data_IF_303872288649
#
_entry.id   IF_303872288649
#
_cell.length_a   1.000
_cell.length_b   1.000
_cell.length_c   1.000
_cell.angle_alpha   90.00
_cell.angle_beta   90.00
_cell.angle_gamma   90.00
#
_symmetry.space_group_name_H-M   'P 1'
#
loop_
_entity.id
_entity.type
_entity.pdbx_description
1 polymer ?
#
# COMPACT_ATOMS: atom_id res chain seq x y z
N UNK A 1 47.36 -44.10 -57.75
CA UNK A 1 47.86 -45.02 -58.43
C UNK A 1 48.45 -45.95 -57.08
N UNK A 2 48.05 -47.02 -56.62
CA UNK A 2 48.17 -48.49 -57.38
C UNK A 2 49.47 -48.74 -57.27
N UNK A 3 49.83 -49.76 -56.52
CA UNK A 3 50.72 -51.01 -56.19
C UNK A 3 52.38 -50.41 -55.98
N UNK A 4 53.20 -51.46 -55.38
CA UNK A 4 53.23 -52.40 -55.51
C UNK A 4 54.96 -52.75 -54.85
N UNK A 5 55.53 -53.14 -53.40
CA UNK A 5 55.56 -54.94 -53.66
C UNK A 5 56.92 -55.23 -53.47
N UNK A 6 57.46 -55.88 -52.90
CA UNK A 6 58.56 -56.61 -52.83
C UNK A 6 59.93 -56.32 -51.61
N UNK A 7 60.67 -56.90 -51.03
CA UNK A 7 61.54 -58.34 -51.25
C UNK A 7 61.32 -59.03 -50.27
N UNK A 8 61.63 -60.34 -50.02
CA UNK A 8 62.32 -61.29 -48.92
C UNK A 8 62.88 -61.56 -48.01
N UNK A 9 63.52 -62.20 -46.69
CA UNK A 9 62.88 -63.30 -46.80
C UNK A 9 64.01 -64.09 -45.21
N UNK A 10 63.53 -65.17 -44.53
CA UNK A 10 64.27 -66.02 -44.00
C UNK A 10 64.56 -65.69 -42.58
N UNK A 11 64.37 -66.61 -41.50
CA UNK A 11 63.83 -68.00 -41.42
C UNK A 11 63.68 -68.17 -39.59
N UNK A 12 63.22 -69.23 -39.67
CA UNK A 12 63.34 -70.13 -38.37
C UNK A 12 61.75 -70.28 -37.45
N UNK A 13 61.69 -71.95 -37.71
CA UNK A 13 60.98 -72.56 -37.07
C UNK A 13 61.51 -72.40 -35.61
N UNK A 14 60.33 -72.29 -35.20
CA UNK A 14 59.85 -73.71 -33.43
C UNK A 14 59.06 -74.04 -33.46
N UNK A 15 58.40 -74.60 -33.70
CA UNK A 15 57.09 -76.04 -33.07
C UNK A 15 56.92 -76.00 -31.81
N UNK A 16 56.34 -75.39 -31.17
CA UNK A 16 56.08 -76.21 -29.62
C UNK A 16 54.35 -76.32 -29.85
N UNK A 17 54.04 -77.76 -29.82
CA UNK A 17 52.86 -78.53 -29.30
C UNK A 17 53.32 -78.37 -27.91
N UNK A 18 51.97 -77.98 -27.29
CA UNK A 18 51.03 -78.69 -26.06
C UNK A 18 50.30 -77.90 -25.19
N UNK A 19 48.78 -78.03 -24.88
CA UNK A 19 48.47 -78.09 -24.35
C UNK A 19 47.01 -77.09 -24.41
N UNK A 20 45.72 -78.13 -25.48
CA UNK A 20 44.40 -77.56 -25.00
C UNK A 20 44.04 -77.59 -23.51
N UNK A 21 43.73 -76.47 -22.86
CA UNK A 21 42.74 -76.54 -21.68
C UNK A 21 41.70 -75.91 -21.77
N UNK A 22 41.10 -76.35 -21.90
CA UNK A 22 39.44 -75.53 -21.88
C UNK A 22 39.15 -74.98 -20.36
N UNK A 23 39.76 -73.58 -20.30
CA UNK A 23 39.39 -72.93 -19.13
C UNK A 23 37.81 -72.58 -19.11
N UNK A 24 36.85 -73.39 -18.58
CA UNK A 24 35.47 -72.64 -17.76
C UNK A 24 35.64 -71.13 -17.21
N UNK A 25 35.28 -70.59 -18.36
CA UNK A 25 34.43 -69.63 -17.92
C UNK A 25 33.69 -69.57 -16.57
N UNK A 26 34.33 -69.10 -15.26
CA UNK A 26 33.22 -69.38 -14.06
C UNK A 26 33.17 -67.74 -14.32
N UNK A 27 31.89 -67.69 -14.25
CA UNK A 27 30.75 -66.83 -14.47
C UNK A 27 30.45 -65.96 -13.07
N UNK A 28 31.62 -64.81 -12.55
CA UNK A 28 31.48 -64.16 -11.62
C UNK A 28 29.69 -63.33 -11.61
N UNK A 29 29.05 -64.29 -10.44
CA UNK A 29 27.72 -63.18 -10.34
C UNK A 29 27.86 -62.35 -10.23
N UNK A 30 27.00 -61.31 -10.77
CA UNK A 30 26.69 -59.89 -11.59
C UNK A 30 26.58 -59.47 -9.88
N UNK A 31 27.98 -58.00 -9.62
CA UNK A 31 28.29 -57.43 -8.75
C UNK A 31 26.64 -56.80 -8.29
N UNK A 32 26.31 -57.31 -6.68
CA UNK A 32 24.81 -56.53 -6.13
C UNK A 32 24.64 -55.53 -6.25
N UNK A 33 23.42 -54.66 -6.84
CA UNK A 33 22.71 -53.51 -7.07
C UNK A 33 23.49 -52.64 -5.95
N UNK A 34 23.99 -51.66 -6.60
CA UNK A 34 24.77 -50.76 -5.70
C UNK A 34 23.06 -50.18 -4.40
N UNK A 35 23.58 -50.11 -3.22
CA UNK A 35 22.36 -50.10 -2.55
C UNK A 35 21.97 -49.08 -2.85
N UNK A 36 20.24 -48.88 -2.31
CA UNK A 36 19.25 -47.75 -3.00
C UNK A 36 19.77 -46.37 -2.05
N UNK A 37 19.93 -45.55 -3.25
CA UNK A 37 20.54 -44.46 -2.72
C UNK A 37 19.70 -43.12 -2.12
N UNK A 38 19.68 -43.12 -1.16
CA UNK A 38 19.09 -41.93 -0.46
C UNK A 38 18.94 -40.81 -0.88
N UNK A 39 17.35 -40.58 -1.31
CA UNK A 39 17.30 -38.73 -2.13
C UNK A 39 17.89 -37.64 -0.95
N UNK A 40 18.84 -37.23 -1.89
CA UNK A 40 19.31 -36.04 -0.68
C UNK A 40 18.72 -35.47 -0.18
N UNK A 41 16.95 -35.23 -1.01
CA UNK A 41 16.21 -34.48 -0.15
C UNK A 41 15.55 -35.42 1.23
N UNK A 42 15.73 -36.49 1.50
CA UNK A 42 15.42 -37.45 2.75
C UNK A 42 16.56 -37.33 3.59
N UNK A 43 17.48 -36.88 2.94
CA UNK A 43 19.27 -36.63 3.93
C UNK A 43 19.15 -35.47 4.51
N UNK A 44 18.25 -34.11 4.15
CA UNK A 44 18.08 -32.77 4.94
C UNK A 44 17.13 -32.88 5.90
N UNK A 45 15.91 -33.65 5.54
CA UNK A 45 15.21 -33.80 6.85
C UNK A 45 15.70 -34.33 8.32
N UNK A 46 17.01 -35.20 8.37
CA UNK A 46 17.96 -35.89 9.35
C UNK A 46 18.54 -34.38 10.57
N UNK A 47 18.47 -33.35 9.35
CA UNK A 47 19.23 -31.96 10.41
C UNK A 47 18.31 -31.08 10.99
N UNK A 48 18.02 -31.01 11.94
CA UNK A 48 16.96 -30.08 12.45
C UNK A 48 18.09 -28.47 13.54
N UNK A 49 17.04 -27.74 13.23
CA UNK A 49 17.85 -26.69 13.72
C UNK A 49 17.31 -26.91 15.52
N UNK A 50 18.46 -25.78 15.94
CA UNK A 50 18.30 -25.43 17.62
C UNK A 50 17.05 -25.08 17.27
N UNK A 51 16.63 -25.60 19.53
CA UNK A 51 14.98 -24.94 19.40
C UNK A 51 14.91 -23.51 19.04
N UNK A 52 13.53 -23.41 18.76
CA UNK A 52 13.27 -22.03 19.04
C UNK A 52 14.19 -21.47 17.69
N UNK A 53 14.75 -21.91 16.60
CA UNK A 53 15.24 -21.20 15.85
C UNK A 53 14.28 -21.59 14.61
N UNK A 54 14.22 -21.14 13.14
CA UNK A 54 13.39 -21.05 11.82
C UNK A 54 14.26 -22.00 10.96
N UNK A 55 13.89 -23.10 10.37
CA UNK A 55 14.49 -24.20 9.58
C UNK A 55 14.94 -23.80 8.14
N UNK A 56 15.31 -24.05 7.44
CA UNK A 56 14.69 -23.53 5.87
C UNK A 56 15.77 -24.99 5.29
N UNK A 57 15.59 -25.44 4.23
CA UNK A 57 15.88 -26.39 3.35
C UNK A 57 16.01 -26.26 1.46
N UNK A 58 16.45 -26.31 0.93
CA UNK A 58 17.17 -25.71 -0.42
C UNK A 58 17.53 -27.13 -1.15
N UNK A 59 17.31 -26.83 -2.19
CA UNK A 59 18.09 -28.13 -3.20
C UNK A 59 18.10 -27.24 -4.80
N UNK A 60 19.27 -27.43 -5.50
CA UNK A 60 19.40 -26.88 -6.51
C UNK A 60 20.33 -27.79 -7.07
N UNK A 61 21.37 -26.92 -8.43
CA UNK A 61 22.64 -27.37 -9.48
C UNK A 61 23.80 -26.95 -8.69
N UNK A 62 23.54 -26.15 -7.62
CA UNK A 62 24.75 -25.28 -6.83
C UNK A 62 24.59 -24.75 -5.35
N UNK A 63 25.47 -24.51 -4.80
CA UNK A 63 25.14 -24.01 -3.44
C UNK A 63 24.58 -22.57 -3.10
N UNK A 64 25.08 -21.57 -3.93
CA UNK A 64 24.18 -20.38 -3.84
C UNK A 64 23.07 -20.64 -4.48
N UNK A 65 22.02 -21.69 -5.22
CA UNK A 65 20.99 -21.44 -5.53
C UNK A 65 20.40 -22.62 -4.30
N UNK A 66 21.13 -23.64 -3.98
CA UNK A 66 20.48 -24.44 -2.88
C UNK A 66 20.63 -23.43 -1.06
N UNK A 67 21.18 -22.60 -0.92
CA UNK A 67 21.05 -22.06 0.21
C UNK A 67 20.07 -20.78 -0.16
N UNK A 68 19.72 -19.74 -1.26
CA UNK A 68 19.13 -19.00 -1.34
C UNK A 68 17.74 -19.52 -1.72
N UNK A 69 17.40 -20.83 -1.89
CA UNK A 69 16.56 -21.63 -1.47
C UNK A 69 15.98 -21.91 -0.16
N UNK A 70 16.36 -22.29 0.80
CA UNK A 70 16.80 -22.42 1.97
C UNK A 70 16.48 -20.78 2.83
N UNK A 71 16.91 -20.06 2.56
CA UNK A 71 16.77 -18.77 3.18
C UNK A 71 14.96 -18.65 2.81
N UNK A 72 14.79 -18.39 1.56
CA UNK A 72 13.20 -18.83 0.92
C UNK A 72 12.30 -19.37 2.07
N UNK A 73 12.55 -20.45 1.85
CA UNK A 73 11.75 -21.26 3.32
C UNK A 73 11.54 -20.98 4.32
N UNK A 74 12.68 -20.06 5.04
CA UNK A 74 12.57 -19.31 6.27
C UNK A 74 11.71 -17.97 6.35
N UNK A 75 11.37 -17.44 5.08
CA UNK A 75 11.12 -16.15 4.58
C UNK A 75 9.24 -16.72 4.40
N UNK A 76 8.95 -17.79 4.03
CA UNK A 76 7.84 -18.64 3.78
C UNK A 76 6.89 -18.81 4.99
N UNK A 77 7.71 -19.18 6.04
CA UNK A 77 7.67 -19.74 7.34
C UNK A 77 6.76 -18.33 8.11
N UNK A 78 7.69 -17.55 8.03
CA UNK A 78 7.24 -16.23 8.81
C UNK A 78 6.26 -15.80 8.57
N UNK A 79 6.11 -15.55 6.51
CA UNK A 79 4.89 -14.76 6.29
C UNK A 79 3.53 -16.19 6.30
N UNK A 80 3.59 -17.60 6.68
CA UNK A 80 2.48 -18.15 6.49
C UNK A 80 1.86 -17.98 8.59
N UNK A 81 2.95 -17.81 9.42
CA UNK A 81 2.96 -17.44 10.45
C UNK A 81 1.84 -15.98 11.00
N UNK A 82 2.65 -15.30 9.91
CA UNK A 82 1.85 -13.40 10.36
C UNK A 82 0.51 -14.07 9.96
N UNK A 83 0.13 -14.27 8.30
CA UNK A 83 -1.29 -14.76 8.03
C UNK A 83 -1.74 -15.14 8.56
N UNK A 84 -1.57 -16.11 9.33
CA UNK A 84 -2.47 -17.44 10.32
C UNK A 84 -3.03 -16.48 11.33
N UNK A 85 -1.93 -15.69 12.11
CA UNK A 85 -2.26 -13.98 13.14
C UNK A 85 -3.22 -13.56 12.72
N UNK A 86 -3.23 -13.18 11.15
CA UNK A 86 -3.83 -12.42 10.61
C UNK A 86 -5.54 -12.73 10.77
N UNK A 87 -5.76 -13.63 10.21
CA UNK A 87 -6.88 -14.24 9.95
C UNK A 87 -7.36 -14.65 11.32
N UNK A 88 -7.24 -14.91 12.11
CA UNK A 88 -7.53 -15.42 13.46
C UNK A 88 -8.32 -13.92 14.37
N UNK A 89 -7.42 -12.84 14.04
CA UNK A 89 -7.70 -11.52 14.28
C UNK A 89 -8.87 -10.87 13.92
N UNK A 90 -9.06 -11.83 12.29
CA UNK A 90 -10.48 -11.32 11.56
C UNK A 90 -11.42 -11.66 12.27
N UNK A 91 -11.32 -13.15 12.98
CA UNK A 91 -12.49 -13.88 13.68
C UNK A 91 -13.15 -12.92 14.98
N UNK A 92 -12.03 -12.10 15.71
CA UNK A 92 -12.34 -12.03 16.74
C UNK A 92 -13.17 -10.06 16.33
N UNK A 93 -12.73 -9.41 15.16
CA UNK A 93 -12.94 -7.97 15.61
C UNK A 93 -14.07 -7.61 14.24
N UNK A 94 -15.00 -8.75 13.93
CA UNK A 94 -16.31 -9.01 13.63
C UNK A 94 -17.42 -8.20 15.08
N UNK A 95 -17.72 -7.46 14.64
CA UNK A 95 -19.40 -7.31 15.79
C UNK A 95 -20.29 -8.52 15.51
N UNK A 96 -20.84 -8.24 16.16
CA UNK A 96 -22.61 -9.63 16.46
C UNK A 96 -23.15 -9.24 15.23
N UNK A 97 -23.46 -8.31 14.20
CA UNK A 97 -23.71 -8.20 13.50
C UNK A 97 -23.17 -7.56 12.00
N UNK A 98 -21.97 -8.47 12.06
CA UNK A 98 -21.24 -8.91 10.72
C UNK A 98 -20.60 -7.50 10.19
N UNK A 99 -20.05 -6.72 10.70
CA UNK A 99 -19.36 -5.36 10.74
C UNK A 99 -17.96 -5.28 11.63
N UNK A 100 -16.61 -5.23 10.51
CA UNK A 100 -15.55 -5.33 10.84
C UNK A 100 -15.60 -3.31 11.32
N UNK A 101 -15.18 -2.85 12.23
CA UNK A 101 -14.27 -2.38 12.94
C UNK A 101 -13.61 -1.44 12.81
N UNK A 102 -12.59 -2.12 11.36
CA UNK A 102 -11.98 -1.19 10.29
C UNK A 102 -11.92 -1.63 8.81
N UNK A 103 -12.58 -1.17 8.79
CA UNK A 103 -13.36 -1.63 6.98
C UNK A 103 -12.37 -1.32 6.13
N UNK A 104 -11.27 -0.71 6.02
CA UNK A 104 -10.44 0.26 4.85
C UNK A 104 -8.83 -0.28 4.96
N UNK A 105 -8.21 -1.28 5.99
CA UNK A 105 -6.88 -1.20 5.93
C UNK A 105 -6.52 -3.07 5.69
N UNK A 106 -7.94 -3.58 5.73
CA UNK A 106 -7.48 -4.91 5.62
C UNK A 106 -7.01 -5.90 3.94
N UNK A 107 -7.48 -5.09 2.72
CA UNK A 107 -7.05 -5.60 1.46
C UNK A 107 -5.82 -5.27 1.37
N UNK A 108 -5.11 -4.53 2.28
CA UNK A 108 -3.50 -4.17 2.08
C UNK A 108 -2.69 -5.50 3.01
N UNK A 109 -3.20 -6.09 3.69
CA UNK A 109 -2.36 -6.65 4.99
C UNK A 109 -2.00 -7.70 4.76
N UNK A 110 -1.99 -8.46 3.77
CA UNK A 110 -1.18 -9.56 3.14
C UNK A 110 0.23 -9.75 2.30
N UNK A 111 0.91 -8.39 1.96
CA UNK A 111 2.00 -8.48 1.48
C UNK A 111 2.80 -8.01 2.76
N UNK A 112 3.33 -9.26 3.69
CA UNK A 112 4.66 -9.17 4.26
C UNK A 112 5.15 -9.72 2.95
N UNK A 113 6.12 -8.85 2.60
CA UNK A 113 7.42 -9.11 1.77
C UNK A 113 8.67 -10.77 2.29
N UNK A 114 7.97 -11.73 1.15
CA UNK A 114 8.49 -12.56 1.63
C UNK A 114 10.26 -13.04 1.62
N UNK A 115 10.74 -11.80 1.56
CA UNK A 115 12.18 -11.50 1.84
C UNK A 115 12.43 -11.18 2.87
N UNK A 116 13.47 -12.41 3.86
CA UNK A 116 13.64 -12.27 4.55
C UNK A 116 14.81 -11.12 4.27
N UNK A 117 15.21 -9.65 5.39
CA UNK A 117 16.13 -8.43 5.31
C UNK A 117 17.83 -8.98 5.17
N UNK A 118 17.74 -9.72 6.57
CA UNK A 118 18.77 -9.88 7.10
C UNK A 118 19.57 -11.38 6.70
N UNK A 119 18.98 -11.42 5.63
CA UNK A 119 19.49 -13.05 4.59
C UNK A 119 21.14 -13.43 5.35
N UNK A 120 21.95 -12.65 5.36
CA UNK A 120 23.04 -12.58 6.50
C UNK A 120 23.30 -13.40 7.32
N UNK A 121 22.20 -12.91 8.20
CA UNK A 121 22.30 -13.75 9.65
C UNK A 121 22.25 -14.74 9.32
N UNK A 122 21.45 -15.65 8.38
CA UNK A 122 21.09 -17.09 8.53
C UNK A 122 22.61 -18.21 8.74
N UNK A 123 22.64 -18.82 9.30
CA UNK A 123 23.50 -19.65 9.35
C UNK A 123 23.68 -21.70 9.05
N UNK A 124 24.39 -21.41 7.82
CA UNK A 124 24.34 -23.04 7.22
C UNK A 124 24.59 -24.00 8.30
N UNK A 125 23.83 -24.98 8.59
CA UNK A 125 23.56 -26.21 9.51
C UNK A 125 24.96 -27.32 8.48
N UNK A 126 24.08 -27.67 7.35
CA UNK A 126 25.02 -28.49 6.92
C UNK A 126 24.60 -28.30 5.33
N UNK A 127 25.30 -28.83 4.31
CA UNK A 127 25.71 -28.95 2.97
C UNK A 127 25.74 -30.60 2.16
N UNK A 128 24.42 -31.15 1.22
CA UNK A 128 24.83 -32.53 1.42
C UNK A 128 24.78 -32.41 -0.67
N UNK A 129 26.08 -32.76 -1.53
CA UNK A 129 26.53 -32.82 -2.85
C UNK A 129 26.13 -34.13 -3.36
N UNK A 130 25.26 -34.55 -4.33
CA UNK A 130 24.67 -35.83 -4.41
C UNK A 130 24.78 -35.53 -6.05
N UNK A 131 25.19 -36.57 -7.21
CA UNK A 131 25.08 -36.31 -8.59
C UNK A 131 24.48 -35.25 -9.41
N UNK A 132 25.37 -33.95 -9.08
CA UNK A 132 25.17 -32.78 -9.70
C UNK A 132 23.65 -31.78 -9.14
N UNK A 133 23.26 -32.39 -7.55
CA UNK A 133 21.91 -31.90 -7.16
C UNK A 133 22.74 -31.35 -5.59
N UNK A 134 23.24 -30.21 -5.22
CA UNK A 134 23.71 -29.71 -3.68
C UNK A 134 21.78 -29.52 -3.01
N UNK A 135 21.81 -29.77 -1.70
CA UNK A 135 20.97 -29.71 -0.51
C UNK A 135 21.78 -28.37 0.88
N UNK A 136 21.01 -27.72 0.93
CA UNK A 136 21.33 -26.83 1.83
C UNK A 136 20.51 -27.10 3.21
N UNK A 137 20.92 -27.14 4.67
CA UNK A 137 19.89 -26.90 5.66
C UNK A 137 20.31 -25.67 6.57
N UNK A 138 19.28 -24.78 6.24
CA UNK A 138 20.23 -23.24 7.38
C UNK A 138 18.96 -23.19 8.20
N UNK A 139 19.62 -22.62 9.19
CA UNK A 139 18.92 -22.18 10.25
C UNK A 139 19.45 -20.62 10.39
N UNK A 140 18.03 -19.90 11.40
CA UNK A 140 17.93 -18.48 11.89
C UNK A 140 17.18 -18.35 12.89
N UNK A 141 18.32 -17.53 13.72
CA UNK A 141 17.09 -17.56 15.06
C UNK A 141 15.85 -16.75 15.30
N UNK A 142 14.93 -16.59 15.83
CA UNK A 142 13.73 -15.83 15.73
C UNK A 142 14.33 -14.16 16.13
N UNK A 143 15.16 -14.12 17.00
CA UNK A 143 15.81 -12.92 17.50
C UNK A 143 16.61 -12.31 16.35
N UNK A 144 17.27 -13.00 15.70
CA UNK A 144 18.05 -12.72 14.20
C UNK A 144 16.85 -12.05 13.51
N UNK A 145 16.23 -12.90 13.05
CA UNK A 145 15.30 -12.78 12.37
C UNK A 145 14.63 -11.58 12.59
N UNK A 146 13.94 -10.95 13.88
CA UNK A 146 12.90 -9.92 14.09
C UNK A 146 13.65 -8.00 14.17
N UNK A 147 15.07 -8.53 14.28
CA UNK A 147 15.98 -7.63 14.37
C UNK A 147 15.42 -5.97 13.09
N UNK A 148 15.16 -6.73 11.81
CA UNK A 148 15.06 -5.00 11.06
C UNK A 148 13.50 -5.23 11.43
N UNK A 149 12.47 -5.76 11.97
CA UNK A 149 11.21 -5.50 12.11
C UNK A 149 11.16 -4.46 13.22
N UNK A 150 12.40 -4.94 14.44
CA UNK A 150 11.76 -4.04 15.60
C UNK A 150 12.49 -2.58 15.42
N UNK A 151 13.13 -2.32 14.52
CA UNK A 151 13.54 -1.03 14.30
C UNK A 151 12.64 -0.31 13.36
N UNK A 152 12.17 -1.01 12.02
CA UNK A 152 10.50 -0.79 11.25
C UNK A 152 9.21 -0.60 12.77
N UNK A 153 9.10 -1.47 13.01
CA UNK A 153 8.37 -1.19 14.66
C UNK A 153 8.63 -0.02 15.18
N UNK A 154 9.26 0.30 15.71
CA UNK A 154 9.91 1.47 16.53
C UNK A 154 9.53 2.41 15.90
N UNK A 155 9.96 2.77 14.81
CA UNK A 155 9.95 3.85 13.31
C UNK A 155 8.04 4.36 13.83
N UNK A 156 7.74 3.14 12.94
CA UNK A 156 5.86 3.06 12.81
C UNK A 156 5.39 3.69 13.61
N UNK A 157 5.77 3.22 14.69
CA UNK A 157 5.02 3.29 16.14
C UNK A 157 5.54 5.13 16.79
N UNK A 158 6.29 5.51 16.52
CA UNK A 158 6.75 6.97 16.90
C UNK A 158 6.03 8.06 15.74
N UNK A 159 5.94 7.54 14.40
CA UNK A 159 4.99 8.23 13.75
C UNK A 159 3.45 7.80 13.51
N UNK A 160 3.01 7.20 13.87
CA UNK A 160 1.72 6.78 14.62
C UNK A 160 1.46 7.38 15.72
N UNK A 161 2.40 7.80 17.10
CA UNK A 161 1.88 8.92 17.85
C UNK A 161 1.99 10.16 17.54
N UNK A 162 2.69 10.96 16.87
CA UNK A 162 3.35 11.73 16.08
C UNK A 162 2.13 12.32 15.14
N UNK A 163 1.38 11.09 14.62
CA UNK A 163 0.28 11.98 13.72
C UNK A 163 -0.77 12.12 14.25
N UNK A 164 -0.97 11.10 15.19
CA UNK A 164 -2.52 11.16 15.99
C UNK A 164 -2.31 12.50 17.07
N UNK A 165 -1.22 12.90 17.63
CA UNK A 165 -1.17 14.19 18.00
C UNK A 165 -1.02 15.53 17.41
N UNK A 166 -0.60 15.84 15.96
CA UNK A 166 -0.96 16.12 15.03
C UNK A 166 -2.70 16.52 14.40
N UNK A 167 -3.41 15.22 13.97
CA UNK A 167 -4.42 14.93 13.71
C UNK A 167 -5.51 15.83 15.18
N UNK A 168 -5.16 15.60 16.34
CA UNK A 168 -5.69 16.32 17.50
C UNK A 168 -5.90 17.68 17.54
N UNK A 169 -4.43 17.91 17.56
CA UNK A 169 -3.92 19.79 16.93
C UNK A 169 -4.52 20.60 16.34
N UNK A 170 -4.98 19.74 14.88
CA UNK A 170 -5.04 20.15 13.31
C UNK A 170 -6.64 20.50 13.41
N UNK A 171 -7.19 22.03 13.75
CA UNK A 171 -8.62 22.86 13.09
C UNK A 171 -8.42 22.85 11.80
N UNK A 172 -7.91 23.12 10.57
CA UNK A 172 -8.14 23.38 9.38
C UNK A 172 -8.60 21.85 8.77
N UNK A 173 -9.88 22.13 8.57
CA UNK A 173 -10.48 21.35 7.93
C UNK A 173 -9.55 19.99 7.25
N UNK A 174 -8.96 20.47 5.89
CA UNK A 174 -8.55 19.92 4.77
C UNK A 174 -7.21 19.16 5.60
N UNK A 175 -6.50 19.68 6.18
CA UNK A 175 -5.27 19.12 6.78
C UNK A 175 -5.34 18.25 7.74
N UNK A 176 -6.99 18.62 8.47
CA UNK A 176 -7.26 17.25 9.45
C UNK A 176 -7.70 16.41 8.63
N UNK A 177 -8.29 16.42 7.18
CA UNK A 177 -8.67 15.08 6.48
C UNK A 177 -7.53 14.65 6.18
N UNK A 178 -6.60 15.04 5.36
CA UNK A 178 -5.13 14.50 5.13
C UNK A 178 -4.29 14.11 6.39
N UNK A 179 -4.17 14.55 7.59
CA UNK A 179 -3.61 14.40 8.60
C UNK A 179 -4.42 12.82 8.74
N UNK A 180 -5.70 12.59 8.49
CA UNK A 180 -6.33 11.49 9.89
C UNK A 180 -5.53 10.16 7.84
N UNK A 181 -5.71 10.35 7.28
CA UNK A 181 -5.06 9.61 5.95
C UNK A 181 -3.72 9.10 6.54
N UNK A 182 -3.00 10.38 7.18
CA UNK A 182 -1.43 10.14 7.40
C UNK A 182 -1.73 9.29 8.79
N UNK A 183 -2.14 9.45 9.50
CA UNK A 183 -2.44 8.35 10.25
C UNK A 183 -2.68 6.95 11.04
N UNK A 184 -3.60 6.93 9.39
CA UNK A 184 -4.72 5.67 9.21
C UNK A 184 -2.96 5.07 8.60
N UNK A 185 -2.40 5.52 7.30
CA UNK A 185 -0.92 4.84 6.98
C UNK A 185 -0.23 4.69 8.03
N UNK A 186 0.07 5.47 8.72
CA UNK A 186 1.07 4.99 10.05
C UNK A 186 0.21 3.58 10.85
N UNK A 187 -0.41 3.65 11.26
CA UNK A 187 -1.16 2.61 11.75
C UNK A 187 -1.08 1.14 11.11
N UNK A 188 -1.10 1.58 9.84
CA UNK A 188 -0.91 -0.06 9.06
C UNK A 188 0.26 -0.35 9.32
N UNK A 189 1.37 0.30 9.18
CA UNK A 189 2.63 -0.05 8.94
C UNK A 189 2.94 -0.48 10.54
N UNK A 190 2.59 0.37 11.43
CA UNK A 190 2.86 -0.31 12.71
C UNK A 190 2.25 -2.06 12.93
N UNK A 191 1.09 -2.10 12.60
CA UNK A 191 0.36 -3.10 12.84
C UNK A 191 1.21 -4.45 11.79
N UNK A 192 1.86 -3.69 10.46
CA UNK A 192 2.24 -4.97 9.89
C UNK A 192 3.46 -5.38 10.92
N UNK A 193 4.46 -4.32 11.13
CA UNK A 193 5.31 -4.49 12.11
C UNK A 193 5.63 -5.40 13.16
N UNK A 194 4.52 -4.86 13.79
CA UNK A 194 3.55 -5.76 15.04
C UNK A 194 3.68 -7.34 15.16
N UNK A 195 2.62 -7.42 14.03
CA UNK A 195 2.42 -8.99 13.25
C UNK A 195 3.82 -9.64 13.29
N UNK A 196 4.33 -9.28 12.45
CA UNK A 196 5.72 -10.17 12.07
C UNK A 196 6.50 -10.02 13.51
N UNK A 197 6.88 -9.23 14.32
CA UNK A 197 7.37 -9.63 15.67
C UNK A 197 6.29 -10.66 16.76
N UNK A 198 5.27 -10.50 16.46
CA UNK A 198 4.30 -11.25 17.12
C UNK A 198 4.75 -12.95 16.77
N UNK A 199 4.69 -13.39 15.26
CA UNK A 199 4.91 -13.86 14.56
C UNK A 199 6.43 -14.66 15.32
N UNK A 200 7.03 -13.87 15.64
CA UNK A 200 8.51 -14.31 16.01
C UNK A 200 8.16 -14.41 17.46
N UNK A 201 7.43 -14.28 18.29
CA UNK A 201 7.62 -14.44 19.52
C UNK A 201 7.84 -13.32 20.38
N UNK A 202 8.02 -12.24 19.81
CA UNK A 202 8.14 -10.88 20.49
C UNK A 202 6.60 -10.44 20.48
N UNK A 203 5.90 -10.57 21.23
CA UNK A 203 4.71 -9.10 21.33
C UNK A 203 5.03 -8.08 22.40
N UNK A 204 4.68 -7.16 22.12
CA UNK A 204 4.70 -5.77 22.51
C UNK A 204 3.62 -5.84 23.28
N UNK A 205 3.23 -4.98 24.41
CA UNK A 205 1.70 -4.28 24.54
C UNK A 205 1.06 -3.51 23.88
N UNK A 206 0.58 -3.65 22.85
CA UNK A 206 0.38 -3.11 21.84
C UNK A 206 -0.98 -2.36 22.24
N UNK A 207 -2.04 -2.70 23.77
CA UNK A 207 -3.01 -2.60 24.01
C UNK A 207 -3.04 -0.75 24.11
N UNK A 208 -2.10 -0.14 24.44
CA UNK A 208 -2.45 1.20 24.65
C UNK A 208 -2.14 2.14 23.42
N UNK A 209 -1.30 1.95 22.67
CA UNK A 209 -1.42 2.18 21.05
C UNK A 209 -2.62 2.25 20.70
N UNK A 210 -3.22 1.10 20.58
CA UNK A 210 -4.85 0.64 20.13
C UNK A 210 -5.67 1.27 20.62
N UNK A 211 -5.56 2.02 21.71
CA UNK A 211 -6.62 2.66 22.55
C UNK A 211 -6.44 3.92 22.41
N UNK A 212 -5.38 4.50 22.41
CA UNK A 212 -5.17 5.90 21.98
C UNK A 212 -5.71 6.01 20.52
N UNK A 213 -5.46 5.23 19.51
CA UNK A 213 -5.47 5.06 17.53
C UNK A 213 -7.16 5.27 17.54
N UNK A 214 -7.79 4.46 18.34
CA UNK A 214 -9.56 4.24 18.26
C UNK A 214 -10.12 5.79 19.03
N UNK A 215 -9.50 6.67 20.48
CA UNK A 215 -9.71 7.54 20.52
C UNK A 215 -9.22 8.58 19.68
N UNK A 216 -8.32 8.04 19.13
CA UNK A 216 -8.03 9.40 17.82
C UNK A 216 -9.17 9.15 16.54
N UNK A 217 -9.13 8.51 16.10
CA UNK A 217 -10.40 7.89 15.28
C UNK A 217 -12.09 7.84 15.67
N UNK A 218 -12.10 8.19 16.84
CA UNK A 218 -13.54 8.48 17.34
C UNK A 218 -13.54 10.52 17.45
N UNK A 219 -12.46 11.28 18.03
CA UNK A 219 -12.26 12.42 17.75
C UNK A 219 -12.46 13.02 16.36
N UNK A 220 -11.96 12.08 15.31
CA UNK A 220 -12.34 12.44 13.75
C UNK A 220 -13.54 12.04 13.60
N UNK A 221 -14.49 11.19 13.78
CA UNK A 221 -15.42 10.60 13.59
C UNK A 221 -16.75 11.66 13.94
N UNK A 222 -16.45 11.88 15.46
CA UNK A 222 -16.65 13.50 15.91
C UNK A 222 -17.28 14.79 14.50
N UNK A 223 -15.70 15.11 14.48
CA UNK A 223 -15.21 16.33 13.82
C UNK A 223 -15.92 15.88 12.28
N UNK A 224 -16.13 14.93 11.75
CA UNK A 224 -16.85 14.60 10.72
C UNK A 224 -18.29 14.80 10.48
N UNK A 225 -18.42 14.36 11.80
CA UNK A 225 -20.30 14.51 11.98
C UNK A 225 -20.73 15.95 11.94
N UNK A 226 -19.57 16.72 12.34
CA UNK A 226 -20.36 17.83 12.95
C UNK A 226 -19.65 19.17 11.52
N UNK A 227 -18.75 18.69 10.93
CA UNK A 227 -18.52 19.81 9.44
C UNK A 227 -19.28 19.72 8.54
N UNK A 228 -19.56 20.90 8.28
CA UNK A 228 -20.42 21.26 7.37
C UNK A 228 -20.03 22.43 6.10
N UNK A 229 -20.36 22.31 5.16
CA UNK A 229 -20.16 23.85 4.80
C UNK A 229 -21.55 24.97 4.53
N UNK A 230 -21.49 25.76 4.98
CA UNK A 230 -22.26 27.08 4.98
C UNK A 230 -22.48 27.95 4.24
N UNK A 231 -23.16 28.63 3.87
CA UNK A 231 -22.94 30.06 2.37
C UNK A 231 -23.87 31.15 3.46
N UNK A 232 -22.86 31.90 3.42
CA UNK A 232 -23.24 33.59 3.99
C UNK A 232 -23.55 34.35 2.39
N UNK A 233 -24.52 34.76 1.83
CA UNK A 233 -24.68 35.33 0.69
C UNK A 233 -26.18 36.25 0.85
N UNK A 234 -26.18 37.54 0.28
CA UNK A 234 -27.17 37.98 0.04
C UNK A 234 -28.33 37.20 -1.08
N UNK A 235 -29.24 36.18 -0.43
CA UNK A 235 -30.01 35.26 -0.90
C UNK A 235 -31.39 36.13 -1.74
N UNK A 236 -31.40 37.52 -1.19
CA UNK A 236 -32.52 38.92 -1.90
C UNK A 236 -32.01 39.12 -3.22
N UNK A 237 -30.72 39.22 -3.88
CA UNK A 237 -30.50 39.60 -4.81
C UNK A 237 -30.69 38.31 -5.49
N UNK A 238 -31.03 38.52 -7.49
CA UNK A 238 -31.11 37.69 -8.10
C UNK A 238 -29.78 36.58 -8.30
N UNK A 239 -28.92 37.13 -8.40
CA UNK A 239 -27.40 36.85 -8.75
C UNK A 239 -27.20 35.53 -7.65
N UNK A 240 -27.39 35.74 -6.14
CA UNK A 240 -26.99 35.81 -5.33
C UNK A 240 -27.70 34.47 -4.88
N UNK A 241 -28.91 34.29 -5.26
CA UNK A 241 -30.39 33.20 -4.96
C UNK A 241 -29.99 32.13 -6.51
N UNK A 242 -29.20 32.75 -7.12
CA UNK A 242 -28.55 32.05 -8.94
C UNK A 242 -27.68 31.20 -8.63
N UNK A 243 -26.65 31.99 -7.83
CA UNK A 243 -25.51 31.46 -7.51
C UNK A 243 -25.55 30.01 -6.27
N UNK A 244 -26.13 30.22 -5.21
CA UNK A 244 -26.70 29.64 -4.33
C UNK A 244 -27.07 28.28 -4.89
N UNK A 245 -28.23 28.29 -5.83
CA UNK A 245 -28.76 27.21 -6.21
C UNK A 245 -27.69 26.08 -7.43
N UNK A 246 -26.82 27.06 -8.10
CA UNK A 246 -26.10 26.12 -8.69
C UNK A 246 -24.74 25.79 -7.67
N UNK A 247 -24.77 25.88 -6.61
CA UNK A 247 -23.68 25.51 -5.73
C UNK A 247 -24.19 24.61 -4.78
N UNK A 248 -25.67 24.27 -4.56
CA UNK A 248 -26.52 23.46 -4.06
C UNK A 248 -26.46 22.53 -4.83
N UNK A 249 -26.32 22.17 -6.05
CA UNK A 249 -27.14 20.85 -6.94
C UNK A 249 -25.36 19.83 -6.72
N UNK A 250 -24.45 20.38 -6.25
CA UNK A 250 -23.17 19.66 -5.73
C UNK A 250 -22.81 19.51 -4.61
N UNK A 251 -22.96 20.24 -4.08
CA UNK A 251 -22.68 20.79 -2.27
C UNK A 251 -23.75 20.96 -1.32
N UNK A 252 -23.89 19.85 -0.50
CA UNK A 252 -24.49 19.63 0.49
C UNK A 252 -24.19 21.39 1.43
N UNK A 253 -25.37 22.75 1.02
CA UNK A 253 -24.93 23.31 1.49
C UNK A 253 -26.28 24.38 3.12
N UNK A 254 -25.13 24.53 4.24
CA UNK A 254 -26.01 24.74 5.12
C UNK A 254 -26.28 26.18 5.47
N UNK A 255 -27.26 26.94 5.52
CA UNK A 255 -27.58 28.53 5.51
C UNK A 255 -27.53 28.76 6.99
N UNK A 256 -26.37 29.93 6.89
CA UNK A 256 -25.96 30.11 8.32
C UNK A 256 -26.77 30.81 8.85
N UNK A 257 -28.04 31.66 8.82
CA UNK A 257 -29.91 31.79 9.60
C UNK A 257 -30.01 30.26 9.86
N UNK A 258 -29.89 29.63 10.12
CA UNK A 258 -30.88 28.09 10.50
C UNK A 258 -29.74 27.05 11.28
N UNK A 259 -28.53 27.66 11.86
CA UNK A 259 -27.80 27.33 12.79
C UNK A 259 -26.09 28.15 12.83
N UNK A 260 -25.76 28.62 14.40
CA UNK A 260 -24.52 29.25 14.09
C UNK A 260 -23.43 28.01 13.94
N UNK A 261 -22.40 28.47 12.66
CA UNK A 261 -20.90 27.76 12.44
C UNK A 261 -20.56 27.36 13.85
N UNK A 262 -20.18 25.95 14.07
CA UNK A 262 -19.62 25.53 14.97
C UNK A 262 -17.90 24.98 14.40
N UNK A 263 -17.97 24.07 13.31
CA UNK A 263 -17.01 23.03 12.28
C UNK A 263 -17.05 23.39 10.84
N UNK A 264 -16.40 23.86 10.21
CA UNK A 264 -17.03 24.36 8.96
C UNK A 264 -15.93 24.85 8.09
N UNK A 265 -16.41 24.67 6.83
CA UNK A 265 -15.95 25.85 5.52
C UNK A 265 -17.59 26.87 5.63
N UNK A 266 -17.02 28.63 5.96
CA UNK A 266 -18.27 29.57 5.78
C UNK A 266 -17.55 29.64 3.91
N UNK A 267 -18.74 29.91 3.17
CA UNK A 267 -19.26 30.20 1.95
C UNK A 267 -19.74 31.85 1.89
N UNK A 268 -18.59 32.65 1.83
CA UNK A 268 -19.27 34.53 2.00
C UNK A 268 -19.55 34.93 0.66
N UNK A 269 -20.51 34.88 0.26
CA UNK A 269 -20.58 36.07 -1.13
C UNK A 269 -20.84 37.17 -0.92
N UNK A 270 -19.65 37.51 -1.97
CA UNK A 270 -19.53 39.49 -2.18
C UNK A 270 -20.09 39.59 -3.82
N UNK A 271 -21.09 40.34 -4.32
CA UNK A 271 -21.49 41.20 -4.81
C UNK A 271 -21.13 42.38 -4.98
N UNK A 272 -21.09 43.05 -6.45
CA UNK A 272 -20.49 44.25 -6.27
C UNK A 272 -22.08 44.84 -6.98
N UNK A 273 -22.36 46.23 -7.19
CA UNK A 273 -23.19 46.59 -7.71
C UNK A 273 -23.27 46.51 -9.48
N UNK A 274 -24.24 46.76 -10.37
CA UNK A 274 -23.62 46.12 -11.53
C UNK A 274 -23.37 47.33 -12.51
N UNK A 275 -22.80 47.64 -12.85
CA UNK A 275 -22.11 48.46 -14.18
C UNK A 275 -22.51 48.42 -15.25
N UNK A 276 -23.58 49.20 -15.75
CA UNK A 276 -23.97 49.10 -16.34
C UNK A 276 -23.55 50.49 -18.04
N UNK A 277 -22.93 50.29 -19.06
CA UNK A 277 -22.37 51.21 -20.13
C UNK A 277 -22.73 51.38 -21.46
N UNK A 278 -23.71 51.73 -22.40
CA UNK A 278 -23.53 52.25 -23.66
C UNK A 278 -23.00 51.75 -24.41
N UNK A 279 -22.90 51.21 -25.34
CA UNK A 279 -22.08 51.17 -26.40
C UNK A 279 -22.51 51.31 -27.85
N UNK A 280 -21.86 51.18 -28.65
CA UNK A 280 -22.59 50.85 -30.15
C UNK A 280 -23.27 49.63 -30.29
N UNK A 281 -22.84 48.37 -29.56
CA UNK A 281 -24.07 47.05 -29.87
C UNK A 281 -24.75 47.13 -29.32
N UNK A 282 -24.95 47.98 -28.38
CA UNK A 282 -26.32 47.58 -26.82
C UNK A 282 -25.47 48.28 -26.15
N UNK A 283 -26.03 47.60 -24.77
CA UNK A 283 -26.06 47.96 -23.39
C UNK A 283 -25.39 47.03 -22.53
N UNK A 284 -24.44 47.14 -22.08
CA UNK A 284 -23.68 45.73 -21.73
C UNK A 284 -23.10 46.37 -19.87
N UNK A 285 -23.67 45.54 -19.28
CA UNK A 285 -23.69 45.45 -17.76
C UNK A 285 -22.31 44.62 -17.11
N UNK A 286 -21.73 45.03 -16.11
CA UNK A 286 -20.52 43.94 -15.74
C UNK A 286 -20.96 43.93 -14.32
N UNK A 287 -20.71 42.70 -13.45
CA UNK A 287 -20.19 42.48 -11.95
C UNK A 287 -19.41 41.87 -11.72
N UNK A 288 -18.64 42.30 -10.56
CA UNK A 288 -17.66 41.78 -10.11
C UNK A 288 -18.50 41.18 -8.65
N UNK A 289 -18.52 39.17 -8.69
CA UNK A 289 -18.38 38.62 -7.32
C UNK A 289 -17.20 38.28 -7.28
N UNK A 290 -17.06 37.59 -5.64
CA UNK A 290 -16.45 37.14 -4.83
C UNK A 290 -16.90 36.20 -3.95
N UNK A 291 -16.24 34.80 -4.11
CA UNK A 291 -16.78 34.35 -3.10
C UNK A 291 -15.12 33.44 -2.11
N UNK A 292 -15.56 34.00 -0.86
CA UNK A 292 -15.06 33.94 0.46
C UNK A 292 -14.81 32.33 1.03
N UNK A 293 -13.67 31.42 1.46
CA UNK A 293 -14.15 30.89 2.26
C UNK A 293 -12.97 31.16 3.28
N UNK A 294 -13.79 30.97 4.64
CA UNK A 294 -13.20 30.71 5.35
C UNK A 294 -13.67 29.99 6.84
N UNK A 295 -12.87 29.81 8.15
CA UNK A 295 -13.18 28.92 9.33
C UNK A 295 -14.66 29.62 9.96
N UNK A 296 -15.15 29.30 10.63
CA UNK A 296 -16.24 29.67 11.49
C UNK A 296 -15.28 30.57 12.59
N UNK A 297 -14.45 30.99 12.46
CA UNK A 297 -14.19 31.42 13.32
C UNK A 297 -13.38 33.19 12.72
N UNK A 298 -13.50 32.98 10.96
CA UNK A 298 -13.08 34.15 10.38
C UNK A 298 -12.00 33.98 9.57
N UNK A 299 -11.15 33.30 9.83
CA UNK A 299 -9.85 32.76 9.28
C UNK A 299 -10.10 32.58 7.78
N UNK A 300 -9.31 33.44 6.99
CA UNK A 300 -9.47 33.29 5.36
C UNK A 300 -8.76 31.94 5.12
N UNK A 301 -9.29 31.12 4.12
CA UNK A 301 -8.70 30.34 3.39
C UNK A 301 -8.42 30.46 2.13
N UNK A 302 -9.35 30.77 1.13
CA UNK A 302 -9.71 31.21 0.20
C UNK A 302 -10.47 31.79 -0.64
N UNK A 303 -9.98 33.29 -1.90
CA UNK A 303 -11.02 34.03 -2.43
C UNK A 303 -11.11 33.76 -3.73
N UNK A 304 -11.99 33.74 -4.00
CA UNK A 304 -11.83 33.54 -5.78
C UNK A 304 -12.94 34.57 -6.27
N UNK A 305 -12.45 35.33 -7.16
CA UNK A 305 -12.99 36.70 -7.65
C UNK A 305 -12.86 36.16 -9.54
N UNK A 306 -14.51 36.92 -9.75
CA UNK A 306 -15.01 36.66 -10.81
C UNK A 306 -15.68 37.87 -11.38
N UNK A 307 -15.88 37.69 -12.92
CA UNK A 307 -16.60 39.29 -13.64
C UNK A 307 -17.66 38.52 -14.79
N UNK A 308 -18.79 38.83 -14.24
CA UNK A 308 -20.07 38.68 -15.15
C UNK A 308 -20.13 39.70 -16.08
N UNK A 309 -20.70 38.85 -17.32
CA UNK A 309 -21.01 39.83 -17.86
C UNK A 309 -22.44 39.34 -19.09
N UNK A 310 -23.37 40.88 -18.59
CA UNK A 310 -24.18 40.81 -19.65
C UNK A 310 -24.23 41.80 -20.51
N UNK A 311 -24.78 41.39 -22.14
CA UNK A 311 -24.97 42.28 -23.14
C UNK A 311 -26.33 42.24 -23.71
N UNK A 312 -27.15 43.61 -23.65
CA UNK A 312 -28.42 43.61 -23.85
C UNK A 312 -28.48 44.19 -25.24
N UNK A 313 -29.44 44.03 -26.36
CA UNK A 313 -29.25 44.96 -27.53
C UNK A 313 -30.13 46.04 -27.42
N UNK A 314 -30.96 45.91 -26.53
CA UNK A 314 -32.00 47.20 -26.21
C UNK A 314 -32.52 48.43 -25.52
N UNK A 315 -31.81 47.53 -23.83
CA UNK A 315 -32.33 47.95 -22.56
C UNK A 315 -31.22 47.50 -21.85
N UNK A 316 -30.80 48.05 -20.40
CA UNK A 316 -30.01 47.66 -19.45
C UNK A 316 -30.92 46.41 -18.68
N UNK A 317 -32.07 46.28 -18.64
CA UNK A 317 -33.09 45.11 -18.21
C UNK A 317 -32.74 43.82 -18.37
N UNK A 318 -32.66 43.70 -20.09
CA UNK A 318 -32.23 42.78 -21.24
C UNK A 318 -30.08 42.14 -20.60
N UNK A 319 -29.44 43.18 -20.58
CA UNK A 319 -28.69 43.08 -20.23
C UNK A 319 -28.27 42.62 -18.75
N UNK A 320 -28.89 42.89 -17.92
CA UNK A 320 -29.22 42.46 -16.33
C UNK A 320 -29.76 41.01 -16.29
N UNK A 321 -30.45 40.54 -17.25
CA UNK A 321 -31.20 39.46 -17.29
C UNK A 321 -30.16 38.52 -17.85
N UNK A 322 -29.43 39.07 -18.43
CA UNK A 322 -28.35 37.91 -19.55
C UNK A 322 -26.69 37.75 -18.69
N UNK A 323 -26.44 38.73 -17.71
CA UNK A 323 -25.16 38.56 -16.79
C UNK A 323 -25.95 37.68 -15.65
N UNK A 324 -26.95 37.18 -15.19
CA UNK A 324 -27.66 36.47 -14.26
C UNK A 324 -27.64 34.80 -15.22
N UNK A 325 -28.20 35.00 -16.12
CA UNK A 325 -27.60 33.62 -16.96
C UNK A 325 -26.48 33.12 -17.59
N UNK A 326 -25.69 34.01 -17.46
CA UNK A 326 -24.27 34.03 -17.46
C UNK A 326 -23.19 32.80 -16.64
N UNK A 327 -24.12 32.83 -15.29
CA UNK A 327 -23.80 31.98 -14.03
C UNK A 327 -23.91 30.87 -14.18
N UNK A 328 -25.13 30.52 -14.72
CA UNK A 328 -24.84 28.76 -15.75
C UNK A 328 -23.98 28.73 -16.41
N UNK A 329 -23.59 29.01 -17.51
CA UNK A 329 -22.12 29.31 -18.75
C UNK A 329 -21.45 28.64 -18.30
N UNK A 330 -20.76 28.45 -16.95
CA UNK A 330 -19.78 27.38 -16.50
C UNK A 330 -18.31 28.18 -16.22
N UNK A 331 -18.11 28.85 -16.94
CA UNK A 331 -16.49 29.28 -16.52
C UNK A 331 -16.36 29.82 -15.31
N UNK A 332 -17.54 30.38 -14.50
CA UNK A 332 -17.43 30.83 -13.81
C UNK A 332 -16.73 29.89 -12.29
N UNK A 333 -18.03 29.14 -12.46
CA UNK A 333 -18.44 28.36 -11.28
C UNK A 333 -17.16 27.02 -11.68
N UNK A 334 -16.43 27.03 -13.00
CA UNK A 334 -15.41 26.01 -12.66
C UNK A 334 -14.08 25.95 -11.91
N UNK A 335 -14.27 27.18 -12.03
CA UNK A 335 -12.80 27.33 -11.33
C UNK A 335 -13.09 27.50 -9.42
N UNK A 336 -14.39 28.13 -8.79
CA UNK A 336 -15.26 27.62 -7.85
C UNK A 336 -15.63 26.11 -7.42
N UNK A 337 -15.55 25.08 -8.67
CA UNK A 337 -16.03 23.97 -8.08
C UNK A 337 -14.98 23.56 -8.10
N UNK A 338 -13.27 23.61 -8.31
CA UNK A 338 -11.96 22.91 -8.54
C UNK A 338 -11.95 22.87 -7.02
N UNK A 339 -12.16 24.51 -6.57
CA UNK A 339 -11.42 24.45 -5.19
C UNK A 339 -12.62 23.79 -4.19
N UNK A 340 -13.87 24.02 -4.35
CA UNK A 340 -15.00 23.44 -3.46
C UNK A 340 -15.23 21.87 -3.44
N UNK A 341 -14.40 21.18 -4.16
CA UNK A 341 -14.11 19.37 -4.84
C UNK A 341 -13.37 18.89 -3.78
N UNK A 342 -12.58 20.05 -3.07
CA UNK A 342 -11.56 19.93 -2.28
C UNK A 342 -11.70 19.82 -0.73
N UNK A 343 -12.88 20.54 -0.64
CA UNK A 343 -13.60 20.16 0.73
C UNK A 343 -15.20 19.30 1.24
N UNK A 344 -15.23 18.85 0.00
CA UNK A 344 -16.53 18.33 0.37
C UNK A 344 -16.06 16.91 0.99
N UNK A 345 -17.11 16.56 1.94
CA UNK A 345 -16.18 14.89 2.55
C UNK A 345 -16.74 13.81 1.46
N UNK A 346 -15.92 12.99 1.19
CA UNK A 346 -16.50 11.97 0.65
C UNK A 346 -17.05 10.55 1.63
#
# INVERSE_FOLDING_TARGET
>A
MKLSRNTLALGGMALILLGCSSKEVVQQPPPPPPPPQVPVSHELELYTCPEGNLRGSGLAGDYDHALENAVNQIAIQIQSSVTSISKAQVGSDVNAEGKESVTSSYERTSQVSATLRNRQDVRVLETVAREGVVGVVACMSKSDAAKPYREDYQSARDALVSSMAVLEMTNHPLEKFANYDKMTAAYSHYRESAQVLQSLGFADNQAEIEESYNKAQEGYKEFKSRYHIYFEGVLEAEEGAKIFQELSKKVFLQTVLDSACEIGLVLSLELSDPKCKEGGLGVTCTEVVALNGSSCKGETYFTLGATLKGVGRFDEEEAKQKLVNSIEKGDLLADWWKELERWIIK
#
